data_IF_539015408106
#
_entry.id   IF_539015408106
#
_cell.length_a   1.000
_cell.length_b   1.000
_cell.length_c   1.000
_cell.angle_alpha   90.00
_cell.angle_beta   90.00
_cell.angle_gamma   90.00
#
_symmetry.space_group_name_H-M   'P 1'
#
loop_
_entity.id
_entity.type
_entity.pdbx_description
1 polymer ?
#
# COMPACT_ATOMS: atom_id res chain seq x y z
N UNK A 1 19.10 -13.64 -18.78
CA UNK A 1 18.10 -13.92 -18.47
C UNK A 1 16.80 -13.22 -18.19
N UNK A 2 15.90 -13.45 -19.57
CA UNK A 2 14.55 -12.43 -19.94
C UNK A 2 13.58 -13.26 -18.72
N UNK A 3 13.08 -11.98 -18.14
CA UNK A 3 12.34 -11.89 -17.03
C UNK A 3 11.02 -11.97 -17.75
N UNK A 4 10.29 -13.14 -17.39
CA UNK A 4 9.15 -13.55 -17.82
C UNK A 4 7.91 -12.15 -17.48
N UNK A 5 7.20 -11.99 -18.21
CA UNK A 5 5.80 -11.11 -18.20
C UNK A 5 5.46 -11.03 -16.46
N UNK A 6 5.03 -12.30 -15.75
CA UNK A 6 4.12 -12.68 -14.87
C UNK A 6 5.48 -12.19 -14.00
N UNK A 7 6.94 -12.10 -13.78
CA UNK A 7 7.81 -11.68 -12.61
C UNK A 7 7.99 -10.21 -12.89
N UNK A 8 7.87 -9.50 -14.22
CA UNK A 8 7.59 -8.15 -14.17
C UNK A 8 6.63 -7.19 -13.85
N UNK A 9 5.56 -7.62 -14.26
CA UNK A 9 4.20 -7.50 -13.66
C UNK A 9 4.46 -7.99 -11.81
N UNK A 10 4.74 -8.45 -11.45
CA UNK A 10 5.02 -9.07 -9.71
C UNK A 10 5.73 -7.54 -8.88
N UNK A 11 7.21 -7.74 -9.72
CA UNK A 11 8.04 -6.51 -9.36
C UNK A 11 7.44 -5.14 -9.31
N UNK A 12 6.99 -5.02 -10.34
CA UNK A 12 6.40 -3.62 -10.39
C UNK A 12 5.61 -3.28 -9.49
N UNK A 13 4.53 -4.29 -9.22
CA UNK A 13 3.27 -4.44 -8.38
C UNK A 13 3.96 -4.41 -6.84
N UNK A 14 4.60 -5.13 -6.33
CA UNK A 14 5.78 -5.29 -5.45
C UNK A 14 6.37 -3.55 -5.24
N UNK A 15 6.69 -3.07 -6.07
CA UNK A 15 7.81 -1.86 -6.00
C UNK A 15 6.85 -0.50 -5.36
N UNK A 16 5.48 -0.78 -6.16
CA UNK A 16 4.29 0.17 -5.94
C UNK A 16 3.69 -0.17 -4.29
N UNK A 17 3.46 -1.52 -3.86
CA UNK A 17 3.18 -1.82 -2.26
C UNK A 17 4.00 -1.11 -1.80
N UNK A 18 5.14 -1.21 -1.92
CA UNK A 18 6.26 -0.94 -0.87
C UNK A 18 6.37 0.43 -0.87
N UNK A 19 6.54 1.14 -1.73
CA UNK A 19 5.90 2.74 -1.54
C UNK A 19 5.37 3.23 -1.02
N UNK A 20 3.84 2.85 -1.29
CA UNK A 20 2.99 3.26 -0.41
C UNK A 20 2.70 2.47 0.91
N UNK A 21 3.39 1.69 1.52
CA UNK A 21 3.74 1.11 2.86
C UNK A 21 4.63 2.10 3.74
N UNK A 22 5.98 2.79 3.07
CA UNK A 22 7.14 3.44 3.40
C UNK A 22 5.64 4.94 3.67
N UNK A 23 5.05 5.02 2.63
CA UNK A 23 4.37 6.64 2.34
C UNK A 23 3.33 6.40 3.48
N UNK A 24 2.95 5.20 4.15
CA UNK A 24 1.58 5.24 4.99
C UNK A 24 2.68 5.67 6.60
N UNK A 25 3.63 5.13 6.60
CA UNK A 25 4.61 5.00 7.40
C UNK A 25 4.87 6.47 7.94
N UNK A 26 5.51 7.30 7.10
CA UNK A 26 5.78 8.32 7.43
C UNK A 26 4.95 9.71 7.30
N UNK A 27 3.73 8.76 6.93
CA UNK A 27 2.02 9.92 7.06
C UNK A 27 1.71 9.67 7.76
N UNK A 28 1.39 8.67 8.87
CA UNK A 28 0.86 7.42 9.53
C UNK A 28 1.13 8.04 11.30
N UNK A 29 2.89 8.82 11.74
CA UNK A 29 2.43 10.15 12.63
C UNK A 29 1.71 11.15 12.43
N UNK A 30 0.66 11.75 11.88
CA UNK A 30 0.12 12.98 11.50
C UNK A 30 -1.19 12.41 11.57
N UNK A 31 -1.83 12.80 12.88
CA UNK A 31 -3.55 12.57 13.60
C UNK A 31 -4.36 13.87 12.73
N UNK A 32 -5.51 13.59 12.10
CA UNK A 32 -6.36 14.46 11.51
C UNK A 32 -7.66 14.12 12.26
N UNK A 33 -8.54 15.46 11.91
CA UNK A 33 -10.02 15.13 12.80
C UNK A 33 -10.66 15.37 11.46
N UNK A 34 -11.41 14.38 11.39
CA UNK A 34 -12.91 13.78 10.24
C UNK A 34 -13.67 13.41 11.11
N UNK A 35 -14.95 14.05 10.75
CA UNK A 35 -16.12 13.27 11.54
C UNK A 35 -16.25 13.68 12.93
N UNK A 36 -15.30 14.68 13.44
CA UNK A 36 -15.54 14.73 15.11
C UNK A 36 -14.83 13.71 15.37
N UNK A 37 -13.70 12.92 14.90
CA UNK A 37 -12.99 11.93 15.10
C UNK A 37 -11.53 12.05 15.23
N UNK A 38 -10.85 11.81 16.09
CA UNK A 38 -9.03 12.41 15.75
C UNK A 38 -8.62 10.58 15.48
N UNK A 39 -8.26 10.80 13.76
CA UNK A 39 -7.96 9.70 12.96
C UNK A 39 -6.54 9.77 13.08
N UNK A 40 -5.75 8.48 12.78
CA UNK A 40 -4.59 8.34 12.20
C UNK A 40 -4.50 8.41 10.44
N UNK A 41 -3.74 9.35 10.02
CA UNK A 41 -3.24 9.24 8.75
C UNK A 41 -3.40 7.79 8.14
N UNK A 42 -2.66 6.93 8.78
CA UNK A 42 -2.56 5.30 8.81
C UNK A 42 -4.35 4.85 7.79
N UNK A 43 -5.17 5.09 8.78
CA UNK A 43 -6.07 4.86 7.79
C UNK A 43 -6.58 4.83 6.62
N UNK A 44 -5.59 5.72 6.02
CA UNK A 44 -6.13 5.64 4.82
C UNK A 44 -5.56 5.04 3.65
N UNK A 45 -4.18 4.47 3.88
CA UNK A 45 -3.40 3.89 3.24
C UNK A 45 -3.61 2.01 3.42
N UNK A 46 -4.36 2.23 4.55
CA UNK A 46 -4.24 0.53 5.08
C UNK A 46 -5.41 -0.21 4.30
N UNK A 47 -6.72 0.05 3.78
CA UNK A 47 -7.45 0.06 2.70
C UNK A 47 -6.68 -0.55 1.02
N UNK A 48 -5.76 0.79 1.12
CA UNK A 48 -5.25 0.19 -0.58
C UNK A 48 -3.81 -0.80 -0.30
N UNK A 49 -2.93 -0.84 0.83
CA UNK A 49 -2.28 -1.92 1.09
C UNK A 49 -3.10 -3.58 1.03
N UNK A 50 -3.99 -3.34 2.00
CA UNK A 50 -4.86 -4.25 2.12
C UNK A 50 -5.44 -5.17 0.93
N UNK A 51 -6.01 -4.31 -0.15
CA UNK A 51 -6.62 -4.82 -1.85
C UNK A 51 -5.50 -5.16 -2.29
N UNK A 52 -4.30 -4.63 -2.31
CA UNK A 52 -2.94 -4.79 -3.11
C UNK A 52 -2.28 -6.22 -2.95
N UNK A 53 -2.30 -6.36 -1.56
CA UNK A 53 -1.42 -7.77 -0.92
C UNK A 53 -3.04 -9.06 -1.07
N UNK A 54 -4.46 -8.80 -1.19
CA UNK A 54 -4.91 -9.88 -1.59
C UNK A 54 -5.60 -10.29 -2.90
N UNK A 55 -5.16 -8.98 -3.56
CA UNK A 55 -4.50 -9.35 -4.64
C UNK A 55 -3.45 -10.12 -5.89
N UNK A 56 -2.53 -9.89 -5.25
CA UNK A 56 -1.03 -10.21 -5.40
C UNK A 56 -1.09 -11.32 -4.60
N UNK A 57 -2.35 -11.91 -3.77
CA UNK A 57 -1.76 -13.72 -3.04
C UNK A 57 -2.87 -14.51 -3.88
N UNK A 58 -3.43 -13.99 -4.63
CA UNK A 58 -4.79 -14.69 -5.84
C UNK A 58 -3.90 -15.04 -6.86
N UNK A 59 -3.09 -14.20 -7.44
CA UNK A 59 -2.40 -14.80 -8.82
C UNK A 59 -1.00 -14.48 -8.53
#
# INVERSE_FOLDING_TARGET
MQLSKSVKLFIILNAFFLSFLILAEVTGSKLFVSFGFTLTMGVIPFPVTFIVTDLLNEY
#
